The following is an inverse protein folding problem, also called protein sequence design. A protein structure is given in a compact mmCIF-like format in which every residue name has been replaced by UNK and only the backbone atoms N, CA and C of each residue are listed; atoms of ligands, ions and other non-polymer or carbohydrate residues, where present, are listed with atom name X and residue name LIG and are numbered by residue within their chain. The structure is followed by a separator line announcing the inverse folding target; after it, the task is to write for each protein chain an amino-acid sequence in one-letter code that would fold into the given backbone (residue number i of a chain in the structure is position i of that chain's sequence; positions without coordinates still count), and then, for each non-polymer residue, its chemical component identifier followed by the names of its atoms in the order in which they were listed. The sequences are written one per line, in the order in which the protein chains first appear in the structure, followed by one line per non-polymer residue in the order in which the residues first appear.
data_IF_155023030876
#
_entry.id   IF_155023030876
#
_cell.length_a   1.000
_cell.length_b   1.000
_cell.length_c   1.000
_cell.angle_alpha   90.00
_cell.angle_beta   90.00
_cell.angle_gamma   90.00
#
_symmetry.space_group_name_H-M   'P 1'
#
loop_
_entity.id
_entity.type
_entity.pdbx_description
1 polymer ?
#
# COMPACT_ATOMS: atom_id res chain seq x y z
N UNK A 1 24.02 45.44 -3.68
CA UNK A 1 22.58 45.53 -3.47
C UNK A 1 22.43 44.35 -4.11
N UNK A 2 22.02 43.76 -3.43
CA UNK A 2 21.57 42.33 -4.43
C UNK A 2 20.20 42.48 -4.42
N UNK A 3 19.14 42.56 -4.98
CA UNK A 3 17.87 41.84 -4.97
C UNK A 3 17.32 40.48 -4.89
N UNK A 4 16.70 40.61 -3.86
CA UNK A 4 16.27 39.00 -3.23
C UNK A 4 14.89 39.28 -3.91
N UNK A 5 14.45 38.49 -5.02
CA UNK A 5 13.21 38.07 -5.43
C UNK A 5 12.59 37.00 -5.11
N UNK A 6 11.61 37.44 -3.98
CA UNK A 6 10.43 36.22 -3.53
C UNK A 6 9.85 35.35 -4.52
N UNK A 7 10.39 34.42 -5.08
CA UNK A 7 9.66 33.15 -5.78
C UNK A 7 8.80 32.57 -4.83
N UNK A 8 7.58 32.53 -5.37
CA UNK A 8 6.73 31.68 -4.87
C UNK A 8 7.01 30.15 -5.45
N UNK A 9 8.05 29.03 -5.10
CA UNK A 9 7.66 27.87 -4.69
C UNK A 9 6.84 27.05 -4.95
N UNK A 10 6.46 26.56 -5.83
CA UNK A 10 5.12 25.72 -6.12
C UNK A 10 5.44 23.95 -5.76
N UNK A 11 5.80 23.34 -4.75
CA UNK A 11 6.08 22.25 -4.53
C UNK A 11 5.16 20.88 -5.24
N UNK A 12 5.45 20.17 -6.78
CA UNK A 12 4.65 19.00 -6.89
C UNK A 12 5.45 17.98 -6.72
N UNK A 13 4.60 16.88 -6.15
CA UNK A 13 5.49 15.59 -6.09
C UNK A 13 4.89 14.71 -7.65
N UNK A 14 6.03 13.82 -7.58
CA UNK A 14 5.75 12.97 -8.48
C UNK A 14 6.21 11.94 -7.74
N UNK A 15 5.53 10.51 -7.67
CA UNK A 15 6.35 9.52 -7.10
C UNK A 15 6.81 8.20 -8.28
N UNK A 16 7.57 7.28 -8.58
CA UNK A 16 7.94 6.24 -9.59
C UNK A 16 7.68 5.16 -8.49
N UNK A 17 7.13 3.98 -8.95
CA UNK A 17 7.11 2.74 -8.51
C UNK A 17 8.27 2.03 -8.23
N UNK A 18 9.25 1.54 -8.04
CA UNK A 18 10.14 0.55 -7.84
C UNK A 18 9.96 -0.55 -6.99
N UNK A 19 8.96 -1.69 -7.56
CA UNK A 19 8.25 -2.98 -7.07
C UNK A 19 9.41 -3.57 -6.59
N UNK A 20 9.74 -4.09 -5.33
CA UNK A 20 10.90 -4.86 -4.79
C UNK A 20 11.92 -4.08 -3.83
N UNK A 21 12.10 -4.83 -2.59
CA UNK A 21 12.87 -4.25 -1.92
C UNK A 21 13.14 -2.54 -1.24
N UNK A 22 12.51 -1.79 -1.24
CA UNK A 22 12.42 -0.59 -0.48
C UNK A 22 11.66 0.43 -0.64
N UNK A 23 10.68 0.63 0.29
CA UNK A 23 9.72 1.70 0.27
C UNK A 23 10.97 3.12 0.12
N UNK A 24 10.69 4.14 -1.23
CA UNK A 24 11.15 5.17 -1.55
C UNK A 24 10.51 6.50 -1.18
N UNK A 25 10.66 7.67 -0.47
CA UNK A 25 9.91 8.80 -0.61
C UNK A 25 10.80 9.73 -1.61
N UNK A 26 9.87 9.64 -2.70
CA UNK A 26 10.26 11.32 -3.45
C UNK A 26 9.52 12.33 -3.16
N UNK A 27 10.53 13.20 -3.24
CA UNK A 27 10.57 14.57 -2.56
C UNK A 27 10.99 15.51 -4.44
N UNK A 28 9.72 16.47 -4.74
CA UNK A 28 9.74 17.15 -6.34
C UNK A 28 9.84 18.13 -5.95
N UNK A 29 10.70 19.49 -5.94
CA UNK A 29 10.30 20.52 -5.87
C UNK A 29 10.29 21.45 -7.16
N UNK A 30 9.38 22.02 -7.69
CA UNK A 30 9.07 22.50 -8.84
C UNK A 30 9.05 24.22 -8.85
N UNK A 31 10.13 24.96 -9.61
CA UNK A 31 9.76 26.58 -9.53
C UNK A 31 9.59 26.96 -10.99
N UNK A 32 8.15 28.00 -10.77
CA UNK A 32 8.01 28.15 -11.70
C UNK A 32 8.51 30.15 -12.01
N UNK A 33 9.16 30.49 -12.66
CA UNK A 33 9.41 31.53 -13.08
C UNK A 33 7.95 32.33 -13.91
N UNK A 34 7.26 32.90 -13.08
CA UNK A 34 6.24 33.77 -13.84
C UNK A 34 6.89 34.97 -14.11
N UNK A 35 7.36 35.26 -15.44
CA UNK A 35 8.11 36.47 -16.31
C UNK A 35 6.94 36.48 -17.29
N UNK A 36 6.22 36.76 -17.99
CA UNK A 36 5.30 37.27 -19.14
C UNK A 36 6.69 37.39 -20.02
N UNK A 37 6.20 35.82 -20.82
CA UNK A 37 7.22 35.84 -22.44
C UNK A 37 8.10 35.03 -22.69
N UNK A 38 7.80 33.51 -23.46
CA UNK A 38 8.37 33.14 -24.40
C UNK A 38 9.52 31.71 -24.09
N UNK A 39 9.93 31.77 -22.97
CA UNK A 39 10.57 30.53 -22.56
C UNK A 39 10.18 30.24 -20.84
N UNK A 40 9.53 29.13 -21.00
CA UNK A 40 9.24 28.55 -19.58
C UNK A 40 10.42 27.42 -19.22
N UNK A 41 11.55 28.03 -18.66
CA UNK A 41 12.61 27.53 -18.03
C UNK A 41 11.76 26.40 -16.37
N UNK A 42 11.55 25.57 -16.70
CA UNK A 42 11.63 23.95 -15.21
C UNK A 42 12.33 23.66 -14.76
N UNK A 43 12.67 24.60 -14.01
CA UNK A 43 13.71 23.91 -12.66
C UNK A 43 13.10 22.88 -11.52
N UNK A 44 13.40 21.63 -11.80
CA UNK A 44 12.73 20.71 -11.30
C UNK A 44 13.96 19.99 -10.33
N UNK A 45 13.62 19.69 -8.83
CA UNK A 45 14.61 19.25 -7.82
C UNK A 45 14.16 17.96 -7.56
N UNK A 46 14.36 16.52 -7.65
CA UNK A 46 13.55 15.78 -7.25
C UNK A 46 14.79 14.44 -6.03
N UNK A 47 14.60 14.78 -5.04
CA UNK A 47 15.17 13.75 -3.86
C UNK A 47 14.38 12.52 -4.03
N UNK A 48 15.02 11.27 -3.52
CA UNK A 48 14.51 9.93 -3.24
C UNK A 48 15.52 9.33 -2.31
N UNK A 49 14.69 9.02 -1.21
CA UNK A 49 14.96 8.37 -0.32
C UNK A 49 14.95 7.56 0.60
N UNK A 50 15.68 6.09 0.53
CA UNK A 50 15.37 4.87 1.10
C UNK A 50 15.13 4.81 2.33
N UNK A 51 13.91 4.09 3.20
CA UNK A 51 14.13 3.79 4.73
C UNK A 51 15.55 3.66 5.45
N UNK A 52 16.61 2.84 4.60
CA UNK A 52 17.85 2.90 5.12
C UNK A 52 18.73 3.93 4.93
N UNK A 53 18.33 4.87 4.23
CA UNK A 53 18.99 6.28 4.55
C UNK A 53 19.01 6.80 5.53
N UNK A 54 20.55 7.90 5.92
CA UNK A 54 20.65 8.11 7.13
C UNK A 54 19.64 9.62 7.03
N UNK A 55 19.31 10.08 6.10
CA UNK A 55 18.29 11.47 6.28
C UNK A 55 16.97 11.03 6.05
N UNK A 56 16.75 9.56 6.26
CA UNK A 56 15.02 9.09 5.81
C UNK A 56 14.76 9.51 8.02
N UNK A 57 13.77 10.08 8.39
CA UNK A 57 13.37 10.96 9.62
C UNK A 57 12.61 9.13 10.26
N UNK A 58 14.56 8.89 11.16
CA UNK A 58 14.52 8.03 12.06
C UNK A 58 13.53 8.74 13.63
N UNK A 59 12.62 7.60 13.89
CA UNK A 59 11.87 7.35 15.36
C UNK A 59 10.57 8.39 14.81
N UNK A 60 10.32 8.52 13.17
CA UNK A 60 9.36 9.70 13.10
C UNK A 60 8.83 8.35 12.19
N UNK A 61 7.36 7.66 12.13
CA UNK A 61 6.49 6.97 11.34
C UNK A 61 5.89 7.61 10.37
N UNK A 62 6.46 7.65 9.31
CA UNK A 62 5.33 8.69 8.07
C UNK A 62 4.17 8.11 7.75
N UNK A 63 3.63 7.23 8.03
CA UNK A 63 2.24 6.09 7.96
C UNK A 63 1.45 6.82 8.89
N UNK A 64 2.12 6.54 10.36
CA UNK A 64 1.35 6.80 11.54
C UNK A 64 0.97 7.98 11.89
N UNK A 65 2.30 8.62 11.86
CA UNK A 65 2.59 10.27 12.93
C UNK A 65 2.11 11.19 12.14
N UNK A 66 0.40 11.73 12.20
CA UNK A 66 -0.69 12.33 11.30
C UNK A 66 0.19 14.27 11.35
N UNK A 67 1.05 13.97 12.55
CA UNK A 67 1.31 15.42 12.70
C UNK A 67 2.52 16.11 12.72
N UNK A 68 3.36 15.33 12.09
CA UNK A 68 4.68 16.15 11.50
C UNK A 68 4.90 16.67 10.13
N UNK A 69 5.22 17.43 10.54
CA UNK A 69 5.58 18.19 8.73
C UNK A 69 6.75 18.21 8.77
N UNK A 70 6.40 17.87 7.26
CA UNK A 70 8.07 18.11 6.44
C UNK A 70 8.67 19.05 6.02
N UNK A 71 9.72 19.31 6.06
CA UNK A 71 10.61 20.73 5.93
C UNK A 71 11.44 20.17 4.71
N UNK A 72 12.21 20.93 3.90
CA UNK A 72 13.21 21.13 3.39
C UNK A 72 13.89 22.19 4.10
N UNK A 73 15.04 21.96 4.18
CA UNK A 73 16.19 23.16 4.60
C UNK A 73 17.56 23.37 3.66
N UNK A 74 18.15 24.54 3.18
CA UNK A 74 18.94 25.40 2.79
C UNK A 74 19.82 26.23 3.61
N UNK A 75 20.80 26.14 4.05
CA UNK A 75 21.18 27.19 4.65
C UNK A 75 20.11 27.87 5.66
N UNK A 76 20.07 29.19 5.77
CA UNK A 76 18.91 29.74 6.79
C UNK A 76 17.68 29.61 5.95
N UNK A 77 17.46 28.74 4.83
CA UNK A 77 16.27 29.13 4.50
C UNK A 77 15.26 27.34 4.29
N UNK A 78 13.85 27.66 5.12
CA UNK A 78 13.11 26.49 5.37
C UNK A 78 12.13 26.32 3.97
N UNK A 79 11.89 25.32 3.75
CA UNK A 79 10.19 25.20 2.89
C UNK A 79 9.64 24.19 3.46
N UNK A 80 8.20 24.50 3.54
CA UNK A 80 7.34 23.44 3.66
C UNK A 80 7.23 22.65 3.23
N UNK A 81 7.08 21.95 3.30
CA UNK A 81 7.12 20.46 1.69
C UNK A 81 5.45 19.87 2.24
N UNK A 82 5.61 19.62 3.15
CA UNK A 82 3.98 18.61 3.65
C UNK A 82 3.56 19.56 5.47
N UNK A 83 2.50 20.09 5.22
CA UNK A 83 2.54 20.28 6.92
C UNK A 83 2.17 19.74 7.94
N UNK A 84 1.69 18.09 7.69
CA UNK A 84 1.24 17.52 8.00
C UNK A 84 1.79 16.30 7.37
N UNK A 85 1.60 14.60 7.79
CA UNK A 85 2.41 13.95 7.01
C UNK A 85 1.47 13.07 6.06
N UNK A 86 0.29 13.02 6.68
CA UNK A 86 -0.96 12.74 5.97
C UNK A 86 -0.90 13.69 4.48
N UNK A 87 -0.12 14.65 3.97
CA UNK A 87 0.28 15.58 2.65
C UNK A 87 1.10 14.39 1.31
N UNK A 88 1.50 13.24 2.28
CA UNK A 88 2.40 12.35 1.73
C UNK A 88 1.40 11.63 1.13
N UNK A 89 1.94 11.19 -0.26
CA UNK A 89 1.80 10.16 -1.20
C UNK A 89 1.78 8.95 -0.30
N UNK A 90 2.57 8.73 0.58
CA UNK A 90 2.48 7.76 1.46
C UNK A 90 2.18 7.24 2.46
N UNK A 91 1.57 7.91 3.37
CA UNK A 91 0.75 8.13 4.00
C UNK A 91 -0.66 7.39 4.13
N UNK A 92 -1.17 6.97 3.43
CA UNK A 92 -1.94 6.04 3.03
C UNK A 92 -1.84 4.90 1.91
N UNK A 93 -0.90 4.90 1.50
CA UNK A 93 -0.30 3.86 0.27
C UNK A 93 -1.00 4.33 -0.44
N UNK A 94 -1.30 5.86 -1.07
CA UNK A 94 -2.04 6.31 -2.22
C UNK A 94 -1.50 5.97 -3.35
N UNK A 95 -0.66 6.23 -3.48
CA UNK A 95 -0.01 5.32 -4.93
C UNK A 95 -0.06 3.70 -5.19
N UNK A 96 -0.40 3.53 -3.72
CA UNK A 96 -0.99 1.59 -4.28
C UNK A 96 -1.97 2.04 -5.11
N UNK A 97 -2.76 2.85 -5.11
CA UNK A 97 -3.89 3.27 -5.79
C UNK A 97 -4.23 3.43 -7.07
N UNK A 98 -3.07 4.35 -7.57
CA UNK A 98 -2.72 4.35 -9.02
C UNK A 98 -2.83 2.95 -10.11
N UNK A 99 -1.75 2.56 -9.31
CA UNK A 99 -1.04 1.18 -10.06
C UNK A 99 -1.35 0.22 -9.93
N UNK A 100 -2.73 -0.42 -8.33
CA UNK A 100 -3.11 -1.52 -8.57
C UNK A 100 -4.67 -1.08 -7.85
N UNK A 101 -4.96 -2.26 -8.41
CA UNK A 101 -6.70 -2.17 -7.70
C UNK A 101 -6.47 -2.46 -5.98
N UNK A 102 -6.74 -1.10 -5.37
CA UNK A 102 -6.28 -1.28 -4.11
C UNK A 102 -7.92 -1.10 -3.23
N UNK A 103 -8.21 -1.95 -2.65
CA UNK A 103 -9.32 -2.39 -1.77
C UNK A 103 -9.32 -2.03 0.24
N UNK A 104 -10.04 -0.84 0.63
CA UNK A 104 -9.95 -0.68 2.11
C UNK A 104 -10.35 0.94 2.28
N UNK A 105 -9.91 1.03 3.18
CA UNK A 105 -10.31 2.26 3.84
C UNK A 105 -9.19 2.86 4.73
N UNK A 106 -9.44 3.96 5.53
CA UNK A 106 -8.28 4.63 6.64
C UNK A 106 -7.98 3.14 8.17
N UNK A 107 -8.81 2.49 7.53
CA UNK A 107 -7.83 1.49 9.11
C UNK A 107 -7.07 0.13 8.12
N UNK A 108 -7.36 0.00 7.13
CA UNK A 108 -6.95 -1.24 6.29
C UNK A 108 -6.91 -0.90 4.91
N UNK A 109 -5.73 -1.46 4.26
CA UNK A 109 -5.73 -1.30 2.71
C UNK A 109 -4.78 -2.86 2.03
N UNK A 110 -6.19 -3.42 1.33
CA UNK A 110 -5.80 -4.66 0.45
C UNK A 110 -5.19 -4.54 -0.57
N UNK A 111 -4.11 -5.44 -1.41
CA UNK A 111 -3.92 -5.39 -2.87
C UNK A 111 -3.43 -6.08 -3.25
N UNK A 112 -3.54 -6.61 -4.31
CA UNK A 112 -3.64 -7.75 -5.62
C UNK A 112 -2.80 -7.47 -6.93
N UNK A 113 -1.73 -8.36 -7.03
CA UNK A 113 -0.89 -8.32 -7.90
C UNK A 113 -1.07 -9.51 -9.09
N UNK A 114 -1.63 -10.02 -10.15
CA UNK A 114 -1.38 -11.09 -10.97
C UNK A 114 -0.37 -11.44 -11.31
N UNK A 115 0.93 -12.24 -11.00
CA UNK A 115 1.80 -12.74 -12.41
C UNK A 115 0.99 -13.19 -13.40
N UNK A 116 1.78 -14.34 -14.25
CA UNK A 116 1.74 -15.32 -14.96
C UNK A 116 1.16 -16.73 -14.18
N UNK A 117 1.61 -16.75 -12.86
CA UNK A 117 2.18 -17.65 -12.25
C UNK A 117 0.69 -18.29 -10.83
N UNK A 118 1.17 -16.44 -10.29
CA UNK A 118 0.47 -16.34 -9.30
C UNK A 118 -0.55 -15.40 -8.87
N UNK A 119 -1.05 -15.56 -8.05
CA UNK A 119 -1.64 -14.01 -7.24
C UNK A 119 -0.99 -13.43 -6.27
N UNK A 120 -0.39 -12.74 -5.70
CA UNK A 120 0.37 -11.41 -5.17
C UNK A 120 -0.63 -10.79 -4.12
N UNK A 121 -0.81 -10.80 -2.73
CA UNK A 121 -1.51 -10.19 -1.66
C UNK A 121 -0.61 -9.51 -0.64
N UNK A 122 -1.28 -8.08 -0.70
CA UNK A 122 -0.18 -7.30 0.57
C UNK A 122 -1.52 -6.72 1.02
N UNK A 123 -1.73 -6.36 2.82
CA UNK A 123 -2.56 -6.44 3.58
C UNK A 123 -1.91 -5.71 4.39
N UNK A 124 -1.79 -4.08 4.66
CA UNK A 124 -1.41 -2.86 4.91
C UNK A 124 -2.79 -2.61 6.04
N UNK A 125 -2.42 -2.31 7.72
CA UNK A 125 -3.23 -2.03 8.41
C UNK A 125 -2.24 -1.34 9.43
N UNK A 126 -3.37 -0.21 9.92
CA UNK A 126 -1.99 0.99 10.75
C UNK A 126 -2.60 1.09 12.10
N UNK A 127 -3.39 0.28 12.37
CA UNK A 127 -3.76 0.73 14.04
C UNK A 127 -3.14 -0.26 15.03
N UNK A 128 -2.49 -0.29 15.92
CA UNK A 128 -1.96 -0.62 16.55
C UNK A 128 -2.46 -1.94 17.94
N UNK A 129 -3.52 -2.06 17.64
CA UNK A 129 -4.07 -2.61 18.80
C UNK A 129 -4.74 -4.15 18.32
N UNK A 130 -4.78 -4.38 16.87
CA UNK A 130 -5.22 -5.66 16.29
C UNK A 130 -4.36 -6.77 17.09
N UNK A 131 -4.58 -7.91 17.25
CA UNK A 131 -3.84 -9.02 17.29
C UNK A 131 -3.90 -9.63 15.79
N UNK A 132 -5.09 -9.83 15.33
CA UNK A 132 -5.14 -10.68 14.21
C UNK A 132 -5.88 -9.61 12.86
N UNK A 133 -5.41 -9.87 11.70
CA UNK A 133 -5.89 -9.64 10.99
C UNK A 133 -6.75 -10.49 9.44
N UNK A 134 -7.59 -10.48 9.51
CA UNK A 134 -8.51 -11.50 8.52
C UNK A 134 -9.11 -11.30 7.32
N UNK A 135 -8.33 -11.79 5.97
CA UNK A 135 -8.64 -11.18 4.68
C UNK A 135 -9.96 -12.45 4.11
N UNK A 136 -11.18 -12.41 3.94
CA UNK A 136 -12.02 -13.07 3.60
C UNK A 136 -12.28 -12.69 2.20
N UNK A 137 -12.34 -14.03 1.26
CA UNK A 137 -12.61 -13.83 -0.23
C UNK A 137 -13.89 -14.30 -0.58
N UNK A 138 -15.32 -14.38 -0.55
CA UNK A 138 -16.42 -15.08 -0.77
C UNK A 138 -17.07 -15.25 -2.07
N UNK A 139 -17.10 -16.67 -2.76
CA UNK A 139 -16.92 -16.90 -4.21
C UNK A 139 -18.81 -16.59 -4.10
N UNK A 140 -19.59 -16.47 -5.40
CA UNK A 140 -20.69 -16.85 -5.69
C UNK A 140 -21.87 -18.32 -5.04
N UNK A 141 -20.79 -19.05 -4.72
CA UNK A 141 -21.29 -20.34 -4.94
C UNK A 141 -20.66 -20.72 -3.31
N UNK A 142 -20.23 -19.72 -2.65
CA UNK A 142 -20.27 -20.02 -0.97
C UNK A 142 -18.72 -20.59 -0.80
N UNK A 143 -17.93 -20.57 -1.39
CA UNK A 143 -16.92 -21.12 -0.74
C UNK A 143 -15.81 -19.62 -0.71
N UNK A 144 -14.95 -20.14 0.33
CA UNK A 144 -14.27 -18.97 0.62
C UNK A 144 -12.82 -18.79 1.55
N UNK A 145 -12.31 -18.40 0.85
CA UNK A 145 -10.80 -18.17 1.24
C UNK A 145 -10.48 -16.89 2.06
N UNK A 146 -9.55 -17.79 3.50
CA UNK A 146 -9.01 -16.86 4.27
C UNK A 146 -8.13 -17.05 4.52
N UNK A 147 -7.60 -15.73 5.03
CA UNK A 147 -6.01 -15.78 5.07
C UNK A 147 -5.93 -14.93 6.52
N UNK A 148 -5.61 -15.15 7.96
CA UNK A 148 -5.18 -14.96 8.36
C UNK A 148 -3.92 -14.60 8.69
N UNK A 149 -3.44 -12.80 9.47
CA UNK A 149 -2.40 -12.58 9.54
C UNK A 149 -2.33 -12.61 10.79
N UNK A 150 -1.64 -12.94 11.98
CA UNK A 150 -1.15 -12.85 13.05
C UNK A 150 0.20 -12.02 13.51
N UNK A 151 -0.29 -10.77 13.88
CA UNK A 151 1.02 -9.71 13.81
C UNK A 151 2.36 -10.65 14.62
N UNK A 152 1.97 -11.43 15.71
CA UNK A 152 2.84 -11.74 16.24
C UNK A 152 3.79 -13.07 16.01
N UNK A 153 3.30 -13.92 14.83
CA UNK A 153 2.93 -15.37 14.25
C UNK A 153 3.01 -15.45 12.73
N UNK A 154 2.66 -16.60 12.59
CA UNK A 154 2.59 -17.14 11.28
C UNK A 154 1.39 -16.87 10.95
N UNK A 155 1.19 -16.45 9.43
CA UNK A 155 -0.09 -16.64 8.11
C UNK A 155 -0.92 -17.53 8.25
N UNK A 156 -1.51 -17.72 8.10
CA UNK A 156 -2.32 -19.25 8.03
C UNK A 156 -3.14 -18.91 6.44
N UNK A 157 -3.35 -19.74 5.59
CA UNK A 157 -4.61 -19.84 4.89
C UNK A 157 -5.63 -20.84 5.11
N UNK A 158 -6.80 -20.78 4.66
CA UNK A 158 -7.89 -21.65 4.87
C UNK A 158 -8.56 -21.62 3.48
N UNK A 159 -9.26 -22.62 2.96
CA UNK A 159 -10.46 -23.10 2.40
C UNK A 159 -11.84 -23.41 3.09
N UNK A 160 -13.03 -22.78 2.83
CA UNK A 160 -13.86 -23.57 3.61
C UNK A 160 -15.35 -22.90 2.27
N UNK A 161 -16.20 -24.10 2.68
CA UNK A 161 -17.61 -24.12 2.31
C UNK A 161 -18.31 -23.83 3.18
N UNK A 162 -20.06 -24.67 3.18
CA UNK A 162 -20.85 -24.47 4.53
C UNK A 162 -20.82 -25.65 5.41
N UNK A 163 -19.71 -26.72 4.98
CA UNK A 163 -19.49 -28.16 5.46
C UNK A 163 -18.17 -28.38 5.96
N UNK A 164 -17.73 -27.53 5.27
CA UNK A 164 -15.96 -28.34 5.75
C UNK A 164 -14.94 -26.89 5.19
N UNK A 165 -13.44 -26.95 6.32
CA UNK A 165 -12.86 -25.98 6.59
C UNK A 165 -11.19 -26.84 6.56
N UNK A 166 -10.49 -26.40 5.51
CA UNK A 166 -9.51 -27.14 5.38
C UNK A 166 -8.27 -25.81 4.87
N UNK A 167 -7.25 -26.19 5.64
CA UNK A 167 -5.81 -25.40 5.89
C UNK A 167 -5.29 -25.37 3.90
N UNK A 168 -5.24 -24.65 3.95
CA UNK A 168 -4.03 -24.16 2.38
C UNK A 168 -2.43 -23.67 2.98
N UNK A 169 -2.13 -24.02 4.19
CA UNK A 169 -0.77 -23.42 4.50
C UNK A 169 0.10 -23.38 3.47
N UNK A 170 0.08 -24.98 3.46
CA UNK A 170 1.36 -25.35 1.88
C UNK A 170 1.29 -25.17 0.40
N UNK A 171 -0.03 -24.38 0.27
CA UNK A 171 -0.48 -23.80 -0.94
C UNK A 171 0.26 -22.17 -0.94
N UNK A 172 0.48 -21.51 0.40
CA UNK A 172 1.27 -20.14 0.65
C UNK A 172 2.52 -19.76 -0.09
N UNK A 173 2.96 -19.47 -1.14
CA UNK A 173 4.20 -19.00 -1.69
C UNK A 173 4.84 -17.66 -0.97
N UNK A 174 5.44 -17.59 0.14
CA UNK A 174 6.40 -16.74 0.76
C UNK A 174 5.54 -15.73 1.15
N UNK A 175 4.98 -16.04 2.66
CA UNK A 175 4.19 -15.84 3.68
C UNK A 175 4.99 -15.08 4.43
N UNK A 176 4.59 -13.92 4.30
CA UNK A 176 5.61 -13.31 5.24
C UNK A 176 5.19 -11.90 6.10
N UNK A 177 5.47 -11.55 7.10
CA UNK A 177 4.50 -10.56 8.18
C UNK A 177 5.98 -9.52 8.85
N UNK A 178 5.71 -8.57 7.98
CA UNK A 178 7.14 -7.51 7.80
C UNK A 178 6.25 -6.04 8.99
N UNK A 179 7.09 -6.13 10.11
CA UNK A 179 7.12 -4.91 10.94
C UNK A 179 5.72 -5.30 12.00
N UNK A 180 4.95 -6.52 11.77
CA UNK A 180 3.89 -5.97 12.50
C UNK A 180 2.98 -4.87 12.14
N UNK A 181 3.01 -4.48 10.78
CA UNK A 181 2.24 -4.05 9.97
C UNK A 181 1.65 -4.61 8.44
N UNK A 182 2.40 -5.20 7.79
CA UNK A 182 2.34 -5.43 6.88
C UNK A 182 2.22 -6.70 6.36
N UNK A 183 1.28 -7.94 5.86
CA UNK A 183 0.91 -9.15 6.01
C UNK A 183 1.23 -9.33 4.22
N UNK A 184 2.13 -10.08 3.51
CA UNK A 184 2.10 -10.35 2.37
C UNK A 184 1.99 -11.66 2.11
N UNK A 185 1.63 -12.63 1.33
CA UNK A 185 1.89 -13.72 0.58
C UNK A 185 1.51 -13.75 -0.85
N UNK A 186 1.73 -14.80 -1.52
CA UNK A 186 1.18 -15.49 -2.82
C UNK A 186 0.47 -16.77 -2.69
N UNK A 187 -0.37 -17.03 -3.90
CA UNK A 187 -1.12 -18.42 -4.19
C UNK A 187 -0.97 -18.25 -5.71
N UNK A 188 -1.28 -19.73 -5.45
CA UNK A 188 -1.37 -20.51 -7.33
C UNK A 188 -3.00 -20.35 -7.51
N UNK A 189 -3.18 -20.12 -8.65
CA UNK A 189 -4.51 -19.65 -9.49
C UNK A 189 -5.59 -20.47 -8.57
N UNK A 190 -5.05 -21.85 -8.53
CA UNK A 190 -5.90 -22.41 -7.96
C UNK A 190 -5.50 -22.91 -6.41
N UNK A 191 -6.92 -22.84 -5.78
CA UNK A 191 -5.78 -23.38 -4.40
C UNK A 191 -7.16 -24.43 -3.65
N UNK A 192 -6.96 -25.53 -3.03
CA UNK A 192 -7.23 -26.34 -2.17
C UNK A 192 -6.94 -27.85 -2.86
N UNK A 193 -7.90 -28.86 -2.45
CA UNK A 193 -7.43 -30.30 -2.97
C UNK A 193 -9.19 -30.55 -3.78
N UNK A 194 -9.12 -31.82 -3.78
CA UNK A 194 -9.94 -32.91 -4.78
C UNK A 194 -11.68 -32.50 -3.85
N UNK A 195 -11.39 -32.06 -2.85
CA UNK A 195 -12.89 -31.95 -2.45
C UNK A 195 -13.30 -30.44 -2.38
N UNK A 196 -12.73 -29.15 -1.84
CA UNK A 196 -12.80 -28.15 -1.90
C UNK A 196 -11.25 -27.49 -2.82
N UNK A 197 -12.20 -26.66 -3.88
CA UNK A 197 -10.93 -25.57 -4.62
C UNK A 197 -11.83 -24.39 -4.86
N UNK A 198 -10.74 -23.44 -5.41
CA UNK A 198 -11.40 -22.30 -5.77
C UNK A 198 -10.11 -22.10 -7.04
N UNK A 199 -10.77 -21.55 -7.82
CA UNK A 199 -10.08 -20.87 -9.39
C UNK A 199 -10.14 -19.36 -8.95
N UNK A 200 -8.98 -19.08 -8.17
CA UNK A 200 -9.59 -17.36 -8.00
C UNK A 200 -8.81 -16.82 -9.56
N UNK A 201 -8.62 -16.88 -10.47
CA UNK A 201 -8.06 -16.44 -11.84
C UNK A 201 -9.17 -15.86 -12.41
N UNK A 202 -10.58 -16.23 -12.05
CA UNK A 202 -11.85 -15.38 -12.98
C UNK A 202 -13.00 -15.02 -12.14
N UNK A 203 -12.51 -15.27 -10.93
CA UNK A 203 -13.86 -15.37 -9.69
C UNK A 203 -14.26 -13.89 -9.45
N UNK A 204 -14.83 -13.92 -9.20
CA UNK A 204 -16.06 -12.19 -8.18
C UNK A 204 -15.77 -12.70 -7.11
N UNK A 205 -15.58 -11.62 -6.09
CA UNK A 205 -15.57 -12.14 -4.89
C UNK A 205 -15.89 -11.10 -3.91
N UNK A 206 -16.91 -11.54 -2.89
CA UNK A 206 -17.24 -10.46 -1.60
C UNK A 206 -16.21 -10.27 -1.24
N UNK A 207 -15.58 -9.42 -1.14
CA UNK A 207 -13.99 -9.30 0.15
C UNK A 207 -14.81 -8.68 0.97
N UNK A 208 -14.03 -9.21 2.65
CA UNK A 208 -14.37 -8.79 3.69
C UNK A 208 -12.81 -9.08 4.36
N UNK A 209 -12.75 -7.83 4.99
CA UNK A 209 -11.27 -7.70 6.18
C UNK A 209 -12.11 -7.35 7.85
N UNK A 210 -11.48 -8.24 8.74
CA UNK A 210 -12.03 -8.58 9.38
C UNK A 210 -10.72 -8.37 10.68
N UNK A 211 -10.58 -7.38 11.65
CA UNK A 211 -9.48 -6.95 12.63
C UNK A 211 -9.95 -7.44 13.92
N UNK A 212 -9.77 -8.71 14.46
CA UNK A 212 -9.93 -9.89 15.71
C UNK A 212 -11.23 -10.05 15.09
N UNK A 213 -12.29 -9.33 15.92
CA UNK A 213 -13.93 -10.15 15.56
C UNK A 213 -14.28 -8.85 15.29
N UNK A 214 -14.00 -7.93 14.63
CA UNK A 214 -14.70 -6.38 14.11
C UNK A 214 -14.78 -6.79 12.92
N UNK A 215 -15.74 -6.79 11.54
CA UNK A 215 -15.49 -6.32 10.42
C UNK A 215 -15.46 -5.19 10.05
N UNK A 216 -13.83 -4.77 9.68
CA UNK A 216 -13.34 -2.98 9.59
C UNK A 216 -13.89 -3.02 7.90
N UNK A 217 -13.90 -3.61 6.99
CA UNK A 217 -13.81 -3.38 5.82
C UNK A 217 -14.53 -4.34 4.56
N UNK A 218 -15.25 -4.23 3.79
CA UNK A 218 -16.68 -5.14 2.73
C UNK A 218 -16.29 -4.45 1.66
N UNK A 219 -16.57 -5.20 0.61
CA UNK A 219 -16.81 -4.58 -0.58
C UNK A 219 -17.00 -5.93 -1.57
N UNK A 220 -17.96 -5.76 -2.34
CA UNK A 220 -18.60 -6.69 -3.39
C UNK A 220 -18.28 -6.63 -4.47
N UNK A 221 -18.23 -7.68 -5.70
CA UNK A 221 -17.61 -7.62 -6.78
C UNK A 221 -16.20 -7.39 -7.28
N UNK A 222 -15.44 -7.92 -6.30
CA UNK A 222 -14.09 -7.77 -6.44
C UNK A 222 -13.43 -8.62 -7.16
N UNK A 223 -12.75 -8.47 -7.95
CA UNK A 223 -12.09 -9.49 -9.11
C UNK A 223 -10.06 -9.24 -8.80
N UNK A 224 -9.24 -10.06 -9.00
CA UNK A 224 -8.52 -10.13 -8.20
C UNK A 224 -7.54 -9.85 -10.08
N UNK A 225 -7.62 -9.17 -10.63
CA UNK A 225 -7.07 -8.75 -11.34
C UNK A 225 -5.78 -7.66 -11.70
N UNK A 226 -5.30 -7.05 -12.36
CA UNK A 226 -4.01 -6.21 -12.09
C UNK A 226 -4.94 -4.67 -12.45
N UNK A 227 -4.85 -3.41 -12.34
CA UNK A 227 -4.92 -2.50 -12.68
C UNK A 227 -4.85 -2.20 -14.09
N UNK A 228 -5.68 -1.97 -15.07
CA UNK A 228 -5.98 -1.98 -16.37
C UNK A 228 -5.52 -0.19 -16.96
N UNK A 229 -4.06 -0.07 -16.03
CA UNK A 229 -3.59 1.39 -16.45
C UNK A 229 -2.49 0.99 -17.45
N UNK A 230 -2.63 0.69 -18.44
CA UNK A 230 -1.90 0.94 -20.00
C UNK A 230 -2.65 2.64 -20.07
#
# INVERSE_FOLDING_TARGET
MVLVFAHLVTAKFKVMPVFGAYDYLQITLKGYNDHRIKWMMFLSCSWVFNINDPIWPQGVDLLKDTSKSIKLYKDTKEVIVAQDTSQLTIYHAQYLKCCNNAHGNDEVLVTFDRTDKEIRYRLYYWKDNYKKVTVTLTRKDGIQLQFECNLHADMNGYISNDTERSSVDKQLIEPDVIYSEICSWATPFVLGDSRISNDAFNSVFYLKVSADYRTVYTEKDVTLKNSSHL
#
